data_IF_069788462806
#
_entry.id   IF_069788462806
#
_cell.length_a   1.000
_cell.length_b   1.000
_cell.length_c   1.000
_cell.angle_alpha   90.00
_cell.angle_beta   90.00
_cell.angle_gamma   90.00
#
_symmetry.space_group_name_H-M   'P 1'
#
loop_
_entity.id
_entity.type
_entity.pdbx_description
1 polymer ?
#
# COMPACT_ATOMS: atom_id res chain seq x y z
N UNK A 1 6.90 4.71 -15.35
CA UNK A 1 5.83 5.33 -15.17
C UNK A 1 4.94 4.99 -14.42
N UNK A 2 4.88 5.26 -13.26
CA UNK A 2 4.21 5.33 -11.90
C UNK A 2 2.62 6.43 -12.19
N UNK A 3 1.37 5.73 -11.95
CA UNK A 3 0.39 6.58 -11.81
C UNK A 3 -0.14 7.19 -10.62
N UNK A 4 -0.27 8.42 -10.16
CA UNK A 4 0.16 8.78 -8.82
C UNK A 4 -1.49 8.30 -8.54
N UNK A 5 -2.13 8.16 -7.60
CA UNK A 5 -3.59 8.21 -6.98
C UNK A 5 -4.20 9.37 -7.33
N UNK A 6 -3.41 10.19 -7.50
CA UNK A 6 -4.10 11.88 -7.62
C UNK A 6 -4.60 12.30 -8.88
N UNK A 7 -3.59 11.38 -9.90
CA UNK A 7 -3.98 11.27 -11.54
C UNK A 7 -4.95 10.31 -11.63
N UNK A 8 -4.88 9.24 -11.03
CA UNK A 8 -6.15 8.35 -11.52
C UNK A 8 -7.69 8.71 -10.66
N UNK A 9 -7.59 9.85 -9.64
CA UNK A 9 -8.66 10.05 -9.07
C UNK A 9 -9.41 11.11 -9.84
N UNK A 10 -8.47 12.07 -10.88
CA UNK A 10 -8.64 12.87 -11.92
C UNK A 10 -9.57 11.99 -13.32
N UNK A 11 -9.07 11.18 -13.22
CA UNK A 11 -9.41 10.34 -14.97
C UNK A 11 -10.69 9.63 -14.09
N UNK A 12 -10.89 9.00 -12.92
CA UNK A 12 -12.30 8.26 -12.48
C UNK A 12 -13.26 9.68 -12.11
N UNK A 13 -13.03 10.48 -12.23
CA UNK A 13 -14.04 11.50 -11.72
C UNK A 13 -14.75 12.00 -13.49
N UNK A 14 -13.51 12.36 -14.30
CA UNK A 14 -14.06 12.66 -15.98
C UNK A 14 -14.54 11.63 -16.13
N UNK A 15 -14.21 10.17 -16.37
CA UNK A 15 -14.47 9.27 -17.17
C UNK A 15 -15.97 8.15 -16.17
N UNK A 16 -15.68 6.51 -16.95
CA UNK A 16 -16.88 5.78 -16.55
C UNK A 16 -15.92 4.70 -15.82
N UNK A 17 -14.69 4.96 -15.92
CA UNK A 17 -13.59 3.61 -15.48
C UNK A 17 -14.01 3.89 -13.93
N UNK A 18 -13.67 2.40 -13.15
CA UNK A 18 -13.54 2.60 -11.79
C UNK A 18 -12.06 1.93 -11.52
N UNK A 19 -11.09 2.72 -10.69
CA UNK A 19 -9.70 1.76 -10.23
C UNK A 19 -10.00 1.44 -9.37
N UNK A 20 -9.19 0.39 -9.25
CA UNK A 20 -8.88 -0.35 -8.20
C UNK A 20 -7.11 0.04 -7.46
N UNK A 21 -6.95 -0.12 -6.05
CA UNK A 21 -5.60 -0.21 -5.60
C UNK A 21 -5.52 -1.45 -5.27
N UNK A 22 -3.96 -1.97 -6.00
CA UNK A 22 -3.65 -3.64 -5.29
C UNK A 22 -2.05 -2.91 -5.39
N UNK A 23 -1.56 -3.68 -3.74
CA UNK A 23 -0.66 -3.08 -3.15
C UNK A 23 -0.28 -4.61 -2.56
N UNK A 24 1.28 -4.79 -2.80
CA UNK A 24 1.93 -6.02 -2.24
C UNK A 24 2.89 -5.84 -2.21
N UNK A 25 3.24 -6.43 -1.05
CA UNK A 25 4.82 -6.43 -0.54
C UNK A 25 5.35 -7.40 -2.05
N UNK A 26 7.08 -7.28 -1.76
CA UNK A 26 7.65 -7.95 -2.79
C UNK A 26 9.16 -8.50 -1.67
N UNK A 27 9.28 -9.49 -2.21
CA UNK A 27 10.34 -10.82 -1.41
C UNK A 27 11.99 -9.42 -1.38
N UNK A 28 12.42 -9.79 -0.20
CA UNK A 28 13.66 -9.30 -0.39
C UNK A 28 14.64 -10.52 -1.06
N UNK A 29 15.04 -9.91 -1.44
CA UNK A 29 16.24 -11.03 -3.03
C UNK A 29 17.67 -10.54 -1.67
N UNK A 30 18.52 -11.32 -0.95
CA UNK A 30 19.48 -11.68 -0.08
C UNK A 30 20.43 -11.39 -2.09
N UNK A 31 21.62 -10.93 -0.94
CA UNK A 31 22.81 -10.45 -1.74
C UNK A 31 23.33 -12.27 -2.03
N UNK A 32 23.56 -13.20 -0.90
CA UNK A 32 24.35 -13.93 -1.02
C UNK A 32 24.02 -15.70 -1.43
N UNK A 33 22.88 -15.83 -1.54
CA UNK A 33 22.00 -16.50 -2.57
C UNK A 33 20.92 -16.21 -4.05
N UNK A 34 20.78 -14.97 -4.13
CA UNK A 34 20.37 -14.65 -5.19
C UNK A 34 18.83 -15.02 -5.42
N UNK A 35 17.84 -15.83 -4.76
CA UNK A 35 16.81 -16.27 -4.66
C UNK A 35 15.95 -15.65 -3.62
N UNK A 36 14.64 -15.24 -4.30
CA UNK A 36 13.63 -14.69 -3.26
C UNK A 36 13.43 -15.08 -2.53
N UNK A 37 12.85 -15.27 -1.39
CA UNK A 37 12.81 -15.39 -0.23
C UNK A 37 11.25 -16.30 -0.53
N UNK A 38 10.81 -17.25 0.59
CA UNK A 38 9.62 -18.06 0.43
C UNK A 38 8.78 -17.74 1.68
N UNK A 39 8.97 -16.31 1.81
CA UNK A 39 8.21 -16.01 3.06
C UNK A 39 7.11 -15.09 2.54
N UNK A 40 5.66 -14.99 3.17
CA UNK A 40 4.45 -14.72 2.68
C UNK A 40 5.01 -13.10 2.83
N UNK A 41 4.38 -12.47 1.68
CA UNK A 41 4.58 -10.62 1.67
C UNK A 41 3.08 -9.78 1.77
N UNK A 42 2.48 -8.68 2.32
CA UNK A 42 1.20 -8.06 2.72
C UNK A 42 0.86 -8.34 1.32
N UNK A 43 -0.56 -8.41 1.36
CA UNK A 43 -1.31 -8.46 0.38
C UNK A 43 -2.61 -7.15 0.50
N UNK A 44 -3.28 -6.34 0.23
CA UNK A 44 -3.89 -5.24 0.19
C UNK A 44 -4.87 -4.71 -1.02
N UNK A 45 -6.16 -4.72 -1.13
CA UNK A 45 -6.49 -4.16 -2.17
C UNK A 45 -7.84 -3.47 -1.67
N UNK A 46 -7.93 -2.13 -2.76
CA UNK A 46 -9.35 -1.14 -2.32
C UNK A 46 -10.11 -0.61 -3.34
N UNK A 47 -10.82 -0.13 -3.70
CA UNK A 47 -11.29 1.17 -4.28
C UNK A 47 -10.67 2.58 -4.89
N UNK A 48 -10.12 3.08 -5.64
CA UNK A 48 -9.52 4.36 -5.59
C UNK A 48 -10.36 4.97 -4.89
N UNK A 49 -12.21 5.09 -4.50
CA UNK A 49 -13.06 6.03 -3.75
C UNK A 49 -12.85 5.47 -2.40
N UNK A 50 -12.43 4.64 -1.88
CA UNK A 50 -12.27 4.16 -0.51
C UNK A 50 -10.97 4.78 0.35
N UNK A 51 -9.74 4.43 -1.02
CA UNK A 51 -8.88 5.31 -0.61
C UNK A 51 -8.97 6.93 -0.60
N UNK A 52 -9.60 7.65 -1.38
CA UNK A 52 -9.63 8.58 -1.29
C UNK A 52 -10.29 9.39 0.06
N UNK A 53 -11.72 8.41 0.14
CA UNK A 53 -12.02 8.66 1.66
C UNK A 53 -11.19 8.63 2.75
N UNK A 54 -10.24 7.44 2.93
CA UNK A 54 -9.28 7.30 3.79
C UNK A 54 -8.44 8.12 4.19
N UNK A 55 -7.88 8.98 3.37
CA UNK A 55 -6.37 9.78 3.19
C UNK A 55 -7.52 11.13 3.49
N UNK A 56 -8.69 11.52 3.76
CA UNK A 56 -9.18 12.91 4.04
C UNK A 56 -10.14 13.27 3.47
N UNK A 57 -10.52 13.00 1.85
CA UNK A 57 -10.96 13.37 1.13
C UNK A 57 -10.43 14.02 -0.16
N UNK A 58 -11.03 14.59 -1.10
CA UNK A 58 -11.10 15.22 -2.46
C UNK A 58 -9.42 16.31 -2.32
N UNK A 59 -9.65 16.98 -1.24
CA UNK A 59 -8.87 17.99 -1.05
C UNK A 59 -7.44 17.69 0.10
N UNK A 60 -7.24 16.82 0.34
CA UNK A 60 -6.36 16.06 1.26
C UNK A 60 -5.80 15.46 -0.04
N UNK A 61 -6.15 14.61 -0.70
CA UNK A 61 -5.61 14.21 -1.77
C UNK A 61 -4.88 15.23 -3.16
N UNK A 62 -5.63 16.39 -3.33
CA UNK A 62 -5.22 17.34 -4.29
C UNK A 62 -3.48 17.67 -3.66
N UNK A 63 -3.69 17.91 -2.69
CA UNK A 63 -2.69 18.59 -1.47
C UNK A 63 -1.53 18.22 -1.74
N UNK A 64 -1.33 16.47 -1.88
CA UNK A 64 -0.24 15.49 -1.82
C UNK A 64 0.94 16.16 -2.57
N UNK A 65 2.13 16.09 -2.55
CA UNK A 65 2.89 16.51 -3.44
C UNK A 65 3.53 15.21 -4.18
N UNK A 66 3.89 15.80 -5.67
CA UNK A 66 4.08 15.02 -6.64
C UNK A 66 5.73 15.17 -6.92
N UNK A 67 6.34 15.54 -6.09
CA UNK A 67 7.52 15.74 -6.15
C UNK A 67 8.67 14.58 -5.81
N UNK A 68 9.71 14.06 -6.28
CA UNK A 68 10.42 13.04 -6.31
C UNK A 68 10.63 12.96 -4.76
N UNK A 69 9.93 11.64 -4.37
CA UNK A 69 10.86 11.52 -2.67
C UNK A 69 12.03 10.88 -2.60
N UNK A 70 12.57 12.51 -1.69
CA UNK A 70 14.02 12.60 -1.28
C UNK A 70 14.90 10.85 -0.54
N UNK A 71 15.44 10.30 -1.62
CA UNK A 71 16.39 9.48 -1.12
C UNK A 71 17.50 9.92 -0.60
N UNK A 72 17.40 9.05 0.50
CA UNK A 72 18.73 9.27 1.41
C UNK A 72 20.20 9.57 0.43
N UNK A 73 20.28 10.79 0.83
CA UNK A 73 22.09 10.80 0.09
C UNK A 73 22.87 9.66 0.92
N UNK A 74 23.70 9.05 0.17
CA UNK A 74 24.50 8.24 1.01
C UNK A 74 25.67 9.06 1.50
N UNK A 75 26.03 8.98 3.16
CA UNK A 75 26.87 10.16 3.68
C UNK A 75 27.96 9.09 3.90
N UNK A 76 28.67 9.68 3.27
CA UNK A 76 30.55 9.19 3.59
C UNK A 76 30.32 8.45 4.63
N UNK A 77 30.83 7.69 4.79
CA UNK A 77 30.14 6.28 6.41
C UNK A 77 31.56 7.00 7.79
N UNK A 78 30.62 7.92 8.46
CA UNK A 78 31.56 8.52 9.77
C UNK A 78 30.73 8.99 10.79
N UNK A 79 29.28 9.35 10.49
CA UNK A 79 28.46 9.75 11.51
C UNK A 79 27.57 8.56 12.24
N UNK A 80 27.75 8.34 13.23
CA UNK A 80 26.65 7.52 14.29
C UNK A 80 25.00 8.35 13.61
N UNK A 81 24.35 7.83 12.88
CA UNK A 81 22.93 8.21 12.87
C UNK A 81 22.36 7.88 14.35
N UNK A 82 22.46 8.49 15.33
CA UNK A 82 21.58 8.56 16.51
C UNK A 82 19.92 8.92 15.78
N UNK A 83 19.35 8.23 15.22
CA UNK A 83 17.95 8.15 14.37
C UNK A 83 17.18 8.87 16.21
N UNK A 84 16.63 10.28 16.36
CA UNK A 84 15.95 10.42 16.98
C UNK A 84 15.03 9.77 16.87
N UNK A 85 14.67 8.89 17.47
CA UNK A 85 13.52 7.31 17.60
C UNK A 85 11.77 8.19 18.41
N UNK A 86 11.68 9.09 17.32
CA UNK A 86 10.47 10.51 17.82
C UNK A 86 9.65 9.16 18.46
N UNK A 87 9.35 10.26 19.94
CA UNK A 87 8.41 10.12 21.22
C UNK A 87 7.00 8.97 20.17
N UNK A 88 6.94 8.30 20.67
CA UNK A 88 5.84 7.36 20.13
C UNK A 88 4.73 7.88 20.88
N UNK A 89 4.54 8.73 20.20
CA UNK A 89 3.10 9.52 20.39
C UNK A 89 2.22 9.04 20.17
N UNK A 90 0.95 8.14 21.17
CA UNK A 90 -0.33 7.03 20.88
C UNK A 90 -1.14 7.83 19.71
N UNK A 91 -0.71 7.03 18.88
CA UNK A 91 -1.27 7.53 17.38
C UNK A 91 -3.19 7.52 17.62
N UNK A 92 -3.85 8.56 17.11
CA UNK A 92 -5.30 8.15 17.23
C UNK A 92 -5.81 7.32 16.71
N UNK A 93 -6.55 6.23 17.31
CA UNK A 93 -6.98 5.34 16.87
C UNK A 93 -7.62 5.15 15.45
N UNK A 94 -7.03 4.61 14.54
CA UNK A 94 -7.39 4.88 12.75
C UNK A 94 -8.46 3.85 12.69
N UNK A 95 -9.46 4.11 12.44
CA UNK A 95 -10.74 3.07 12.33
C UNK A 95 -10.19 2.73 10.58
N UNK A 96 -10.79 1.41 10.50
CA UNK A 96 -10.94 0.52 9.13
C UNK A 96 -11.96 1.21 8.25
N UNK A 97 -11.56 2.00 6.93
CA UNK A 97 -12.29 2.47 5.87
C UNK A 97 -12.51 1.72 4.61
N UNK A 98 -13.55 0.98 4.97
CA UNK A 98 -13.90 -0.37 4.09
C UNK A 98 -12.92 -1.50 4.48
N UNK A 99 -14.20 -2.69 3.90
CA UNK A 99 -12.99 -3.97 4.02
C UNK A 99 -12.83 -4.81 5.43
N UNK A 100 -12.37 -5.09 5.89
CA UNK A 100 -12.31 -5.52 7.17
C UNK A 100 -11.59 -4.90 8.46
N UNK A 101 -11.35 -5.36 9.36
CA UNK A 101 -10.90 -4.67 10.78
C UNK A 101 -9.42 -4.20 10.51
N UNK A 102 -8.40 -4.41 9.78
CA UNK A 102 -7.57 -4.34 9.81
C UNK A 102 -6.75 -2.66 9.06
N UNK A 103 -5.96 -1.98 10.07
CA UNK A 103 -5.57 -0.65 9.15
C UNK A 103 -4.20 -0.17 9.69
N UNK A 104 -3.75 -1.30 9.30
CA UNK A 104 -2.02 -0.65 8.79
C UNK A 104 -1.30 -1.99 8.03
N UNK A 105 -0.69 -1.56 6.64
CA UNK A 105 -0.28 -2.64 6.18
C UNK A 105 1.28 -2.57 7.01
N UNK A 106 1.69 -3.76 7.03
CA UNK A 106 2.94 -4.84 7.83
C UNK A 106 2.27 -6.43 7.99
N UNK A 107 3.34 -7.35 7.94
CA UNK A 107 3.20 -8.39 8.06
C UNK A 107 2.47 -8.80 8.73
N UNK A 108 2.51 -8.42 10.34
CA UNK A 108 2.03 -9.15 11.17
C UNK A 108 0.18 -8.67 11.52
N UNK A 109 0.11 -7.44 10.71
CA UNK A 109 -1.52 -6.90 10.41
C UNK A 109 -1.93 -7.27 9.64
N UNK A 110 -1.64 -7.24 8.15
CA UNK A 110 -2.27 -8.30 7.31
C UNK A 110 -2.59 -9.65 7.39
N UNK A 111 -1.50 -10.26 8.60
CA UNK A 111 -2.19 -11.92 8.54
C UNK A 111 -2.88 -12.09 9.02
N UNK A 112 -3.78 -10.97 9.44
CA UNK A 112 -5.28 -11.28 10.71
C UNK A 112 -5.99 -10.47 9.65
N UNK A 113 -5.87 -10.31 8.62
CA UNK A 113 -6.65 -9.67 7.47
C UNK A 113 -7.78 -10.80 6.98
N UNK A 114 -9.07 -10.83 6.29
CA UNK A 114 -10.02 -11.85 5.90
C UNK A 114 -10.04 -12.66 4.75
N UNK A 115 -8.71 -12.19 4.10
CA UNK A 115 -7.76 -13.08 2.74
C UNK A 115 -7.21 -14.38 3.23
N UNK A 116 -6.66 -14.26 4.28
CA UNK A 116 -5.87 -15.39 4.93
C UNK A 116 -4.43 -15.67 4.13
N UNK A 117 -3.99 -16.87 3.92
CA UNK A 117 -2.87 -17.18 2.97
C UNK A 117 -3.44 -17.60 1.89
N UNK A 118 -2.88 -17.31 0.62
CA UNK A 118 -3.01 -17.54 -0.74
C UNK A 118 -1.83 -17.71 -1.73
N UNK A 119 -1.59 -18.42 -2.43
CA UNK A 119 -0.51 -18.57 -3.38
C UNK A 119 -0.70 -17.20 -4.27
N UNK A 120 0.26 -16.56 -5.26
CA UNK A 120 0.47 -15.69 -6.33
C UNK A 120 -0.17 -15.88 -7.38
N UNK A 121 -0.65 -17.30 -7.48
CA UNK A 121 -1.43 -17.71 -8.55
C UNK A 121 -3.01 -17.28 -8.48
N UNK A 122 -3.22 -17.56 -7.09
CA UNK A 122 -4.89 -17.34 -6.45
C UNK A 122 -4.91 -15.58 -6.68
N UNK A 123 -4.29 -14.80 -6.89
CA UNK A 123 -4.29 -13.55 -7.09
C UNK A 123 -5.64 -12.80 -7.66
N UNK A 124 -5.18 -13.33 -9.10
CA UNK A 124 -6.35 -12.84 -10.24
C UNK A 124 -7.57 -13.71 -10.01
N UNK A 125 -8.05 -14.59 -9.10
CA UNK A 125 -9.28 -14.77 -8.67
C UNK A 125 -9.61 -14.03 -7.77
N UNK A 126 -9.32 -13.41 -7.06
CA UNK A 126 -9.70 -13.16 -5.76
C UNK A 126 -9.98 -11.35 -6.38
N UNK A 127 -8.90 -10.71 -7.14
CA UNK A 127 -8.95 -9.55 -7.91
C UNK A 127 -10.26 -9.61 -8.60
N UNK A 128 -10.92 -10.73 -9.63
CA UNK A 128 -11.76 -10.69 -10.32
C UNK A 128 -13.22 -11.02 -9.26
N UNK A 129 -13.38 -11.85 -8.37
CA UNK A 129 -14.17 -12.04 -7.42
C UNK A 129 -14.68 -10.53 -6.69
N UNK A 130 -13.74 -9.97 -6.05
CA UNK A 130 -13.83 -8.53 -6.06
C UNK A 130 -14.30 -7.24 -6.93
N UNK A 131 -13.62 -7.68 -8.25
CA UNK A 131 -14.48 -6.59 -9.48
C UNK A 131 -15.67 -7.13 -9.63
N UNK A 132 -16.29 -7.94 -9.37
CA UNK A 132 -17.47 -8.70 -10.11
C UNK A 132 -17.62 -9.12 -11.10
N UNK A 133 -16.23 -9.34 -12.11
CA UNK A 133 -16.07 -9.85 -13.34
C UNK A 133 -16.42 -10.86 -13.29
N UNK A 134 -17.27 -11.25 -14.32
CA UNK A 134 -17.45 -13.09 -14.64
C UNK A 134 -16.16 -13.45 -15.53
N UNK A 135 -15.78 -14.77 -15.10
CA UNK A 135 -14.41 -15.30 -15.86
C UNK A 135 -15.33 -16.53 -16.50
#
# INVERSE_FOLDING_TARGET
>A
MGYDPKMLWQVEMTTNYRYFLCVIGDHSTPVEYGDHSFEPVPFTMCRLRDFVSAVGGEAALLETSLDPFPLPTVVECGEDVAGDEGDGGRRETVQAIGGDSVVELNEIAAARGCLGLFHGGEMMGVITKFLKVDV
#
